data_IF_058448461153
#
_entry.id   IF_058448461153
#
_cell.length_a   1.000
_cell.length_b   1.000
_cell.length_c   1.000
_cell.angle_alpha   90.00
_cell.angle_beta   90.00
_cell.angle_gamma   90.00
#
_symmetry.space_group_name_H-M   'P 1'
#
loop_
_entity.id
_entity.type
_entity.pdbx_description
1 polymer ?
#
# COMPACT_ATOMS: atom_id res chain seq x y z
N UNK A 1 -13.77 -14.93 5.83
CA UNK A 1 -12.78 -13.93 5.63
C UNK A 1 -11.76 -14.52 5.64
N UNK A 2 -10.28 -14.27 4.98
CA UNK A 2 -9.34 -15.40 4.88
C UNK A 2 -8.40 -14.44 6.08
N UNK A 3 -7.75 -14.71 6.54
CA UNK A 3 -6.64 -14.22 7.81
C UNK A 3 -5.42 -14.15 7.03
N UNK A 4 -4.27 -12.94 7.45
CA UNK A 4 -3.16 -12.84 7.28
C UNK A 4 -2.34 -14.27 7.20
N UNK A 5 -2.47 -15.00 8.30
CA UNK A 5 -1.84 -16.27 8.07
C UNK A 5 -2.04 -16.92 7.05
N UNK A 6 -3.38 -17.37 6.71
CA UNK A 6 -3.67 -18.22 5.34
C UNK A 6 -3.42 -17.24 3.96
N UNK A 7 -3.14 -16.08 4.53
CA UNK A 7 -2.52 -15.22 3.35
C UNK A 7 -1.14 -15.27 2.65
N UNK A 8 -0.56 -15.16 3.89
CA UNK A 8 1.12 -15.71 3.54
C UNK A 8 1.43 -16.97 3.61
N UNK A 9 0.55 -18.16 3.73
CA UNK A 9 0.99 -19.08 3.64
C UNK A 9 0.33 -19.57 1.82
N UNK A 10 -0.38 -18.94 1.61
CA UNK A 10 -0.63 -18.84 0.13
C UNK A 10 -0.12 -18.45 -0.75
N UNK A 11 0.72 -16.98 -0.18
CA UNK A 11 1.83 -16.39 -0.74
C UNK A 11 3.23 -17.35 -0.94
N UNK A 12 3.24 -17.94 0.07
CA UNK A 12 4.57 -18.84 0.07
C UNK A 12 4.43 -20.35 -0.90
N UNK A 13 3.04 -20.45 -1.31
CA UNK A 13 2.60 -21.53 -1.88
C UNK A 13 2.47 -21.67 -3.52
N UNK A 14 2.27 -20.41 -3.65
CA UNK A 14 2.13 -19.53 -5.06
C UNK A 14 3.40 -19.49 -5.96
N UNK A 15 2.93 -20.11 -7.13
CA UNK A 15 4.45 -20.03 -8.26
C UNK A 15 4.32 -19.01 -8.55
N UNK A 16 5.93 -18.26 -8.20
CA UNK A 16 5.89 -16.64 -8.99
C UNK A 16 5.79 -15.99 -7.68
N UNK A 17 5.69 -16.27 -6.39
CA UNK A 17 5.08 -15.28 -5.08
C UNK A 17 6.93 -16.11 -4.17
N UNK A 18 6.75 -14.94 -3.98
CA UNK A 18 8.07 -15.31 -2.98
C UNK A 18 8.28 -14.30 -1.32
N UNK A 19 8.40 -14.79 -0.44
CA UNK A 19 8.35 -13.88 1.02
C UNK A 19 10.14 -13.90 1.31
N UNK A 20 10.13 -12.53 1.33
CA UNK A 20 11.89 -12.55 2.49
C UNK A 20 11.70 -12.77 3.77
N UNK A 21 13.01 -13.35 4.04
CA UNK A 21 12.89 -13.28 5.57
C UNK A 21 12.56 -11.89 6.22
N UNK A 22 11.95 -12.38 7.87
CA UNK A 22 11.72 -11.14 8.48
C UNK A 22 12.90 -10.54 8.90
N UNK A 23 13.52 -9.03 8.54
CA UNK A 23 14.39 -8.23 9.24
C UNK A 23 13.87 -7.12 10.17
N UNK A 24 13.44 -7.39 10.93
CA UNK A 24 12.63 -6.28 11.84
C UNK A 24 11.49 -5.24 11.58
N UNK A 25 11.63 -4.45 12.54
CA UNK A 25 10.05 -3.89 12.25
C UNK A 25 10.51 -2.07 11.94
N UNK A 26 9.77 -1.60 11.22
CA UNK A 26 9.96 -0.11 10.50
C UNK A 26 10.31 0.47 11.64
N UNK A 27 11.29 1.81 11.45
CA UNK A 27 11.17 2.89 12.53
C UNK A 27 10.46 4.20 11.86
N UNK A 28 9.22 4.27 12.44
CA UNK A 28 8.33 5.34 12.08
C UNK A 28 8.62 6.79 12.91
N UNK A 29 8.34 8.09 12.11
CA UNK A 29 8.68 9.43 12.18
C UNK A 29 7.66 9.56 14.03
N UNK A 30 7.69 10.15 14.82
CA UNK A 30 6.87 10.67 15.95
C UNK A 30 5.36 10.43 15.44
N UNK A 31 4.87 10.33 16.01
CA UNK A 31 3.01 10.29 15.95
C UNK A 31 2.52 8.97 14.82
N UNK A 32 3.49 8.51 13.86
CA UNK A 32 2.89 7.29 13.49
C UNK A 32 2.96 5.65 14.24
N UNK A 33 2.03 4.96 13.57
CA UNK A 33 1.94 3.43 14.25
C UNK A 33 1.42 2.80 12.94
N UNK A 34 1.96 1.23 13.07
CA UNK A 34 1.87 0.00 11.91
C UNK A 34 -0.07 -0.14 12.13
N UNK A 35 -0.75 -0.09 11.14
CA UNK A 35 -1.66 -1.12 11.08
C UNK A 35 -1.25 -2.37 11.87
N UNK A 36 -2.03 -3.49 12.54
CA UNK A 36 -1.53 -4.32 13.35
C UNK A 36 -1.80 -5.74 12.34
N UNK A 37 -1.86 -5.33 11.01
CA UNK A 37 -1.64 -6.23 10.35
C UNK A 37 -0.87 -6.47 9.23
N UNK A 38 -0.52 -4.88 9.29
CA UNK A 38 1.44 -4.93 8.77
C UNK A 38 2.28 -5.07 9.68
N UNK A 39 1.95 -4.77 10.69
CA UNK A 39 2.85 -5.21 11.57
C UNK A 39 3.02 -6.76 12.21
N UNK A 40 2.22 -7.47 12.21
CA UNK A 40 2.27 -8.97 11.90
C UNK A 40 2.86 -9.71 11.00
N UNK A 41 2.19 -9.03 9.76
CA UNK A 41 3.07 -9.65 8.50
C UNK A 41 4.56 -9.19 8.86
N UNK A 42 5.69 -7.60 8.96
CA UNK A 42 6.62 -7.82 9.43
C UNK A 42 7.46 -8.62 10.74
N UNK A 43 6.97 -9.21 11.10
CA UNK A 43 7.50 -10.34 12.65
C UNK A 43 7.59 -11.56 11.54
N UNK A 44 7.03 -11.67 10.72
CA UNK A 44 7.22 -13.29 10.01
C UNK A 44 7.81 -13.16 8.65
N UNK A 45 7.66 -12.15 8.18
CA UNK A 45 8.30 -11.40 6.65
C UNK A 45 8.90 -10.63 6.64
N UNK A 46 9.77 -10.00 5.83
CA UNK A 46 10.29 -9.02 5.41
C UNK A 46 10.18 -8.20 4.34
N UNK A 47 8.65 -8.57 3.83
CA UNK A 47 8.46 -8.18 2.49
C UNK A 47 8.16 -9.44 1.22
N UNK A 48 7.75 -8.73 0.03
CA UNK A 48 7.17 -10.13 -0.19
C UNK A 48 7.49 -9.62 -2.02
N UNK A 49 7.95 -10.55 -2.80
CA UNK A 49 7.63 -10.58 -4.58
C UNK A 49 6.54 -11.49 -5.12
N UNK A 50 5.23 -10.97 -5.29
CA UNK A 50 4.03 -11.21 -5.77
C UNK A 50 3.82 -11.48 -7.51
N UNK A 51 3.97 -12.67 -7.89
CA UNK A 51 4.05 -12.74 -9.36
C UNK A 51 5.10 -12.56 -9.91
N UNK A 52 6.58 -12.85 -9.65
CA UNK A 52 7.71 -12.20 -10.13
C UNK A 52 7.61 -12.85 -11.68
N UNK A 53 7.79 -11.82 -12.90
CA UNK A 53 7.84 -12.56 -13.99
C UNK A 53 6.57 -12.42 -14.99
N UNK A 54 5.89 -12.10 -14.17
CA UNK A 54 4.11 -12.13 -14.61
C UNK A 54 3.97 -10.57 -15.25
N UNK A 55 3.14 -10.04 -16.05
CA UNK A 55 2.92 -8.90 -16.56
C UNK A 55 2.74 -7.78 -15.83
N UNK A 56 2.19 -7.89 -14.47
CA UNK A 56 2.41 -7.32 -13.31
C UNK A 56 2.78 -7.90 -11.81
N UNK A 57 4.21 -7.06 -11.48
CA UNK A 57 4.30 -7.91 -10.79
C UNK A 57 4.23 -6.43 -9.54
N UNK A 58 4.26 -7.31 -8.03
CA UNK A 58 4.35 -6.16 -6.82
C UNK A 58 5.45 -6.77 -5.80
N UNK A 59 6.26 -5.91 -5.33
CA UNK A 59 7.29 -6.11 -4.39
C UNK A 59 6.71 -5.68 -3.08
N UNK A 60 6.52 -5.91 -2.05
CA UNK A 60 5.73 -5.15 -0.65
C UNK A 60 7.16 -5.35 0.02
N UNK A 61 7.52 -4.04 0.14
CA UNK A 61 8.99 -3.08 0.89
C UNK A 61 9.31 -4.10 2.34
N UNK A 62 10.75 -3.93 1.93
CA UNK A 62 11.46 -4.24 3.57
C UNK A 62 10.68 -3.00 4.52
N UNK A 63 10.69 -3.63 5.90
CA UNK A 63 10.55 -2.42 6.95
C UNK A 63 11.80 -1.49 6.88
N UNK A 64 12.93 -1.64 5.95
CA UNK A 64 13.27 -0.09 6.04
C UNK A 64 13.04 1.08 4.73
N UNK A 65 12.43 -0.12 3.77
CA UNK A 65 11.77 0.89 2.47
C UNK A 65 10.14 1.21 2.88
N UNK A 66 9.71 1.17 3.93
CA UNK A 66 8.59 1.52 4.87
C UNK A 66 8.80 3.36 4.86
N UNK A 67 8.74 4.19 3.83
CA UNK A 67 9.18 5.14 3.91
C UNK A 67 7.81 6.40 3.18
N UNK A 68 7.78 7.78 3.82
CA UNK A 68 6.98 8.74 3.12
C UNK A 68 7.05 8.73 1.77
N UNK A 69 5.41 8.20 1.07
CA UNK A 69 5.69 8.35 -0.45
C UNK A 69 5.73 9.80 -1.15
N UNK A 70 4.96 10.64 -0.24
CA UNK A 70 5.21 12.21 -0.54
C UNK A 70 7.08 12.33 -0.93
N UNK A 71 7.28 11.70 0.19
CA UNK A 71 9.28 11.92 -0.13
C UNK A 71 9.76 11.23 -1.50
N UNK A 72 9.06 9.92 -1.53
CA UNK A 72 9.33 9.13 -2.96
C UNK A 72 9.38 9.89 -4.13
N UNK A 73 8.13 10.29 -4.12
CA UNK A 73 7.63 10.46 -5.47
C UNK A 73 7.51 11.86 -5.57
N UNK A 74 7.83 13.21 -4.78
CA UNK A 74 7.78 14.53 -4.76
C UNK A 74 8.55 15.23 -4.26
N UNK A 75 9.36 14.44 -3.37
CA UNK A 75 10.92 15.36 -2.94
C UNK A 75 10.50 15.58 -1.60
N UNK A 76 8.88 15.90 -1.16
CA UNK A 76 8.95 16.52 0.39
C UNK A 76 7.91 15.48 1.18
N UNK A 77 8.33 15.08 2.33
CA UNK A 77 7.81 14.24 2.94
C UNK A 77 6.12 15.18 3.74
N UNK A 78 6.23 16.12 3.94
CA UNK A 78 5.66 17.23 4.21
C UNK A 78 4.39 18.07 2.72
N UNK A 79 3.36 17.45 2.27
CA UNK A 79 2.42 18.16 1.43
C UNK A 79 1.44 18.92 2.21
N UNK A 80 1.52 18.67 3.30
CA UNK A 80 -0.12 19.82 4.22
C UNK A 80 -1.19 19.16 3.97
N UNK A 81 -1.54 17.73 3.39
CA UNK A 81 -2.71 17.55 3.34
C UNK A 81 -2.51 15.97 4.27
N UNK A 82 -3.86 15.45 3.79
CA UNK A 82 -3.66 13.64 4.40
C UNK A 82 -2.50 12.93 3.78
N UNK A 83 -2.00 13.20 2.56
CA UNK A 83 -1.09 12.35 2.06
C UNK A 83 0.51 12.46 2.62
N UNK A 84 0.34 12.85 3.71
CA UNK A 84 1.54 13.53 4.81
C UNK A 84 1.65 12.51 5.79
N UNK A 85 1.04 11.05 5.91
CA UNK A 85 0.50 9.93 6.46
C UNK A 85 0.81 8.58 5.56
N UNK A 86 1.07 8.81 4.42
CA UNK A 86 0.99 7.75 3.18
C UNK A 86 2.64 7.31 2.91
N UNK A 87 2.42 6.06 3.25
CA UNK A 87 4.16 5.72 3.89
C UNK A 87 3.56 4.42 1.72
N UNK A 88 4.89 4.35 1.70
CA UNK A 88 5.10 3.22 0.30
C UNK A 88 4.93 1.83 0.59
N UNK A 89 4.30 0.95 0.81
CA UNK A 89 4.23 -0.84 1.51
C UNK A 89 4.26 -1.29 0.32
N UNK A 90 4.42 -1.47 -1.02
CA UNK A 90 4.02 -1.79 -2.08
C UNK A 90 5.30 -1.31 -3.34
N UNK A 91 5.79 -1.40 -4.41
CA UNK A 91 6.22 -1.17 -5.28
C UNK A 91 5.52 -2.04 -6.52
N UNK A 92 5.61 -1.16 -7.81
CA UNK A 92 5.00 -2.07 -9.48
C UNK A 92 6.49 -2.64 -9.99
N UNK A 93 7.43 -2.14 -9.96
CA UNK A 93 8.90 -2.47 -10.02
C UNK A 93 9.32 -1.55 -11.49
N UNK A 94 8.36 -0.72 -11.47
CA UNK A 94 8.38 0.09 -12.66
C UNK A 94 8.17 1.71 -12.10
N UNK A 95 8.48 2.00 -10.68
CA UNK A 95 8.83 3.27 -10.07
C UNK A 95 7.31 3.50 -9.51
N UNK A 96 6.41 3.14 -9.44
CA UNK A 96 5.48 3.44 -9.39
C UNK A 96 4.81 2.91 -7.97
N UNK A 97 3.74 3.03 -6.60
CA UNK A 97 3.72 2.55 -5.41
C UNK A 97 2.65 2.41 -5.39
N UNK A 98 2.46 1.32 -4.10
CA UNK A 98 0.93 1.42 -3.66
C UNK A 98 1.58 1.91 -1.87
N UNK A 99 0.36 2.78 -1.56
CA UNK A 99 0.84 3.29 -0.14
C UNK A 99 -0.10 2.91 0.92
N UNK A 100 0.33 3.26 2.16
CA UNK A 100 -0.63 2.85 3.45
C UNK A 100 -0.89 3.94 4.13
N UNK A 101 -1.76 4.21 4.87
CA UNK A 101 -2.36 4.90 5.55
C UNK A 101 -1.74 4.79 7.03
N UNK A 102 -0.76 5.44 7.64
CA UNK A 102 -0.46 5.37 8.75
C UNK A 102 -1.40 6.52 9.83
N UNK A 103 -1.84 7.41 9.20
CA UNK A 103 -2.64 8.45 10.11
C UNK A 103 -4.15 7.64 10.94
N UNK A 104 -4.29 8.53 12.16
CA UNK A 104 -5.14 7.83 12.87
C UNK A 104 -6.85 7.93 11.95
N UNK A 105 -6.83 8.77 11.11
CA UNK A 105 -8.63 8.75 10.54
C UNK A 105 -8.37 7.36 9.76
N UNK A 106 -7.90 6.84 8.80
CA UNK A 106 -6.97 6.68 7.52
C UNK A 106 -6.63 4.69 7.67
N UNK A 107 -5.75 4.81 9.33
CA UNK A 107 -5.17 3.64 9.11
C UNK A 107 -5.38 2.00 8.67
N UNK A 108 -4.25 2.17 7.82
CA UNK A 108 -4.54 0.60 6.47
C UNK A 108 -5.10 0.79 5.62
N UNK A 109 -5.54 1.74 5.24
CA UNK A 109 -6.04 1.73 3.98
C UNK A 109 -4.77 2.23 2.78
N UNK A 110 -5.08 1.61 1.86
CA UNK A 110 -3.89 1.56 0.54
C UNK A 110 -4.73 2.25 -0.27
N UNK A 111 -3.70 3.07 -1.49
CA UNK A 111 -4.10 3.59 -2.09
C UNK A 111 -3.27 3.69 -3.66
N UNK A 112 -3.50 3.53 -4.56
CA UNK A 112 -2.98 3.89 -6.03
C UNK A 112 -1.83 4.96 -5.89
N UNK A 113 -0.71 4.53 -5.60
CA UNK A 113 0.13 6.23 -5.57
C UNK A 113 0.87 6.41 -6.93
N UNK A 114 0.06 6.17 -7.81
CA UNK A 114 1.08 6.69 -9.15
C UNK A 114 1.62 8.38 -9.17
N UNK A 115 2.86 8.17 -10.25
CA UNK A 115 3.68 9.57 -9.93
C UNK A 115 2.62 10.64 -10.24
N UNK A 116 1.54 10.72 -11.46
CA UNK A 116 0.92 11.82 -11.74
C UNK A 116 -0.64 12.16 -11.20
N UNK A 117 -0.84 11.39 -10.15
CA UNK A 117 -2.03 11.09 -9.53
C UNK A 117 -2.20 11.10 -8.30
N UNK A 118 -0.26 10.68 -7.56
CA UNK A 118 -0.42 10.61 -6.51
C UNK A 118 -1.01 12.42 -5.13
N UNK A 119 -1.68 11.82 -4.44
CA UNK A 119 -2.01 12.98 -3.63
C UNK A 119 -3.28 14.05 -4.28
N UNK A 120 -3.66 13.61 -5.45
CA UNK A 120 -4.53 14.44 -6.32
C UNK A 120 -6.22 14.09 -6.41
N UNK A 121 -7.20 15.05 -5.70
CA UNK A 121 -8.48 14.96 -4.83
C UNK A 121 -9.15 13.82 -6.44
N UNK A 122 -9.50 12.82 -6.49
CA UNK A 122 -10.19 12.19 -7.51
C UNK A 122 -9.66 11.60 -8.33
N UNK A 123 -8.11 11.50 -8.03
CA UNK A 123 -7.55 11.04 -8.90
C UNK A 123 -6.24 9.98 -7.80
N UNK A 124 -7.20 9.49 -6.62
CA UNK A 124 -6.14 8.61 -5.96
C UNK A 124 -7.25 7.84 -5.27
N UNK A 125 -7.37 6.36 -5.76
CA UNK A 125 -8.27 5.68 -5.46
C UNK A 125 -7.71 4.97 -4.20
N UNK A 126 -8.92 4.35 -3.16
CA UNK A 126 -8.81 3.29 -2.33
C UNK A 126 -9.01 2.04 -3.08
N UNK A 127 -7.74 1.62 -2.58
CA UNK A 127 -7.69 0.06 -3.55
C UNK A 127 -7.81 -1.33 -2.77
N UNK A 128 -7.50 -0.59 -0.96
CA UNK A 128 -7.92 -1.26 -0.22
C UNK A 128 -8.17 -1.17 1.23
N UNK A 129 -8.85 -1.71 2.05
CA UNK A 129 -9.27 -1.06 3.48
C UNK A 129 -8.15 -1.73 4.37
N UNK A 130 -7.33 -2.68 4.03
CA UNK A 130 -6.25 -2.96 5.10
C UNK A 130 -5.36 -3.53 4.34
N UNK A 131 -3.78 -3.70 4.68
CA UNK A 131 -2.76 -4.02 4.47
C UNK A 131 -3.20 -5.84 4.22
N UNK A 132 -4.30 -6.34 4.82
CA UNK A 132 -4.08 -7.83 4.22
C UNK A 132 -5.70 -7.70 3.50
N UNK A 133 -6.44 -7.07 3.12
CA UNK A 133 -6.99 -7.21 2.04
C UNK A 133 -6.41 -6.75 1.11
N UNK A 134 -4.75 -5.30 0.76
CA UNK A 134 -4.32 -5.76 -0.14
C UNK A 134 -3.68 -6.56 -0.39
N UNK A 135 -2.76 -7.88 -0.02
CA UNK A 135 -2.55 -8.84 -0.74
C UNK A 135 -3.18 -9.50 -0.71
N UNK A 136 -4.30 -10.06 -0.38
CA UNK A 136 -5.67 -10.62 -1.03
C UNK A 136 -6.18 -10.32 -2.36
N UNK A 137 -6.23 -8.82 -2.26
CA UNK A 137 -6.91 -8.11 -3.91
C UNK A 137 -5.79 -8.82 -5.26
N UNK A 138 -4.22 -8.32 -4.39
CA UNK A 138 -2.95 -9.20 -5.11
C UNK A 138 -2.92 -10.12 -5.72
N UNK A 139 -3.27 -10.77 -4.58
CA UNK A 139 -2.65 -12.69 -4.71
C UNK A 139 -4.16 -13.12 -5.87
N UNK A 140 -5.37 -12.73 -5.95
CA UNK A 140 -6.50 -12.83 -6.58
C UNK A 140 -6.43 -12.41 -7.82
N UNK A 141 -5.65 -11.47 -8.17
CA UNK A 141 -5.36 -10.73 -9.70
C UNK A 141 -4.06 -11.72 -10.17
N UNK A 142 -3.82 -12.25 -9.80
CA UNK A 142 -2.84 -13.29 -10.46
C UNK A 142 -1.58 -12.43 -11.46
N UNK A 143 -1.19 -11.03 -11.22
CA UNK A 143 -0.13 -10.43 -12.61
C UNK A 143 -0.45 -10.28 -12.97
N UNK A 144 -2.18 -9.88 -13.31
CA UNK A 144 -2.34 -10.14 -14.95
C UNK A 144 -2.54 -8.47 -15.24
N UNK A 145 -3.01 -7.62 -13.87
CA UNK A 145 -3.32 -5.70 -14.63
C UNK A 145 -4.00 -5.28 -13.11
N UNK A 146 -3.23 -3.90 -12.96
CA UNK A 146 -3.83 -3.45 -11.69
C UNK A 146 -5.48 -3.46 -11.54
N UNK A 147 -5.63 -4.42 -10.61
CA UNK A 147 -7.14 -5.06 -10.18
C UNK A 147 -8.64 -4.04 -10.44
N UNK A 148 -7.68 -2.55 -9.73
CA UNK A 148 -8.60 -1.28 -8.97
C UNK A 148 -9.37 -0.64 -10.79
N UNK A 149 -8.49 -0.83 -11.72
CA UNK A 149 -8.45 -0.58 -12.95
C UNK A 149 -9.59 -1.71 -13.99
N UNK A 150 -9.93 -3.01 -13.59
CA UNK A 150 -10.49 -3.84 -14.34
C UNK A 150 -12.21 -3.51 -14.61
N UNK A 151 -12.79 -3.77 -15.44
CA UNK A 151 -14.35 -3.76 -15.31
C UNK A 151 -14.72 -4.82 -13.95
N UNK A 152 -15.68 -3.93 -13.85
CA UNK A 152 -16.58 -4.58 -12.73
C UNK A 152 -15.92 -4.31 -11.54
N UNK A 153 -14.71 -3.75 -11.07
CA UNK A 153 -14.22 -3.72 -9.38
C UNK A 153 -15.23 -2.59 -9.37
N UNK A 154 -15.96 -3.26 -8.08
CA UNK A 154 -16.58 -2.03 -6.92
C UNK A 154 -15.81 -0.84 -6.35
N UNK A 155 -15.56 0.08 -6.75
CA UNK A 155 -15.08 1.45 -6.03
C UNK A 155 -15.26 1.36 -5.03
N UNK A 156 -14.19 1.78 -4.33
CA UNK A 156 -13.93 2.03 -2.64
C UNK A 156 -13.67 3.32 -2.28
N UNK A 157 -14.21 4.42 -3.60
CA UNK A 157 -14.13 5.54 -3.51
C UNK A 157 -12.22 5.86 -3.57
N UNK A 158 -12.34 7.49 -3.65
CA UNK A 158 -10.61 8.09 -3.57
C UNK A 158 -10.66 8.44 -2.24
N UNK A 159 -9.28 8.41 -2.03
CA UNK A 159 -8.79 9.11 -0.60
C UNK A 159 -8.97 10.38 0.09
N UNK A 160 -9.53 11.37 -0.60
CA UNK A 160 -10.53 12.61 -0.02
C UNK A 160 -11.95 12.70 -0.14
N UNK A 161 -12.27 11.18 -0.34
CA UNK A 161 -13.84 11.48 0.16
C UNK A 161 -14.25 11.65 1.26
N UNK A 162 -14.78 12.11 1.54
CA UNK A 162 -15.83 12.57 3.10
C UNK A 162 -14.49 13.52 3.90
N UNK A 163 -13.30 14.32 3.06
CA UNK A 163 -12.37 14.66 3.73
C UNK A 163 -12.93 16.24 3.78
N UNK A 164 -13.75 17.08 4.79
CA UNK A 164 -13.73 18.38 4.41
C UNK A 164 -12.89 19.52 3.55
N UNK A 165 -13.45 20.04 2.44
CA UNK A 165 -12.65 20.83 1.99
C UNK A 165 -11.27 21.69 2.80
N UNK A 166 -10.17 21.67 2.81
CA UNK A 166 -8.86 22.36 3.18
C UNK A 166 -9.60 24.16 2.52
N UNK A 167 -10.29 24.71 3.51
CA UNK A 167 -10.39 26.34 3.46
C UNK A 167 -8.93 26.68 2.55
N UNK A 168 -8.79 27.15 1.26
CA UNK A 168 -7.39 27.61 0.79
C UNK A 168 -7.16 28.48 1.89
N UNK A 169 -6.05 28.90 2.59
CA UNK A 169 -4.95 29.72 3.29
C UNK A 169 -5.59 31.59 2.69
N UNK A 170 -6.24 31.75 3.72
CA UNK A 170 -6.81 33.53 3.53
C UNK A 170 -5.54 34.33 3.06
#
# INVERSE_FOLDING_TARGET
MQSLQQTIAQIASTQGCFLKPPNGLPVLPHGFELPEDLRSFYLVAGGATLFSGAGFQFNIVAPSDLVSTNLRLVGSAQCGDISDSWFSVAEDGNGDYLSIDLGPGHRGRCYDSFHETHGVVGCTPVIATSFTDLLLRLLANRGEHPYWLAPGFASLGDAYDGIGKASPPA
#
